data_IF_789217417327
#
_entry.id   IF_789217417327
#
_cell.length_a   1.000
_cell.length_b   1.000
_cell.length_c   1.000
_cell.angle_alpha   90.00
_cell.angle_beta   90.00
_cell.angle_gamma   90.00
#
_symmetry.space_group_name_H-M   'P 1'
#
loop_
_entity.id
_entity.type
_entity.pdbx_description
1 polymer ?
#
# COMPACT_ATOMS: atom_id res chain seq x y z
N UNK A 1 -19.85 2.68 -12.45
CA UNK A 1 -18.33 2.18 -12.92
C UNK A 1 -18.27 1.06 -13.79
N UNK A 2 -18.00 0.96 -14.60
CA UNK A 2 -17.54 0.19 -15.61
C UNK A 2 -16.78 -1.32 -15.17
N UNK A 3 -17.61 -2.33 -15.36
CA UNK A 3 -17.26 -3.45 -15.43
C UNK A 3 -16.03 -3.49 -15.31
N UNK A 4 -15.29 -3.45 -16.72
CA UNK A 4 -13.91 -3.52 -16.97
C UNK A 4 -12.93 -3.17 -15.72
N UNK A 5 -13.27 -1.89 -15.79
CA UNK A 5 -12.25 -0.94 -14.95
C UNK A 5 -12.37 -1.50 -13.08
N UNK A 6 -13.83 -1.72 -12.65
CA UNK A 6 -13.74 -2.35 -11.39
C UNK A 6 -13.19 -3.94 -11.30
N UNK A 7 -13.48 -4.70 -12.23
CA UNK A 7 -12.38 -6.17 -12.24
C UNK A 7 -10.60 -5.57 -12.53
N UNK A 8 -10.46 -4.91 -13.20
CA UNK A 8 -8.64 -4.81 -13.33
C UNK A 8 -8.70 -4.15 -11.76
N UNK A 9 -9.08 -3.31 -11.04
CA UNK A 9 -8.92 -2.69 -10.10
C UNK A 9 -8.60 -3.45 -9.05
N UNK A 10 -9.71 -4.52 -9.03
CA UNK A 10 -10.04 -5.30 -7.99
C UNK A 10 -8.76 -6.24 -7.88
N UNK A 11 -8.84 -7.29 -8.85
CA UNK A 11 -7.59 -8.19 -9.65
C UNK A 11 -6.27 -7.63 -9.15
N UNK A 12 -5.84 -6.04 -9.45
CA UNK A 12 -4.78 -5.80 -8.87
C UNK A 12 -4.45 -5.30 -7.41
N UNK A 13 -5.28 -4.80 -7.12
CA UNK A 13 -5.20 -4.77 -5.59
C UNK A 13 -5.23 -6.07 -4.41
N UNK A 14 -5.78 -7.13 -4.99
CA UNK A 14 -5.95 -8.64 -4.63
C UNK A 14 -4.60 -9.14 -5.02
N UNK A 15 -4.08 -9.34 -5.80
CA UNK A 15 -2.46 -9.50 -6.39
C UNK A 15 -1.54 -9.39 -5.15
N UNK A 16 -1.60 -7.31 -4.84
CA UNK A 16 -0.98 -6.81 -4.19
C UNK A 16 -1.09 -7.29 -2.99
N UNK A 17 -2.20 -7.36 -1.93
CA UNK A 17 -2.69 -7.69 -1.04
C UNK A 17 -2.31 -9.19 -0.70
N UNK A 18 -2.18 -10.26 -1.81
CA UNK A 18 -1.78 -11.72 -1.81
C UNK A 18 -0.36 -11.47 -1.17
N UNK A 19 0.72 -10.73 -1.94
CA UNK A 19 1.78 -10.64 -1.94
C UNK A 19 2.49 -10.29 -0.88
N UNK A 20 2.26 -8.93 -0.10
CA UNK A 20 2.11 -8.09 0.69
C UNK A 20 1.83 -9.64 2.22
N UNK A 21 0.71 -9.96 1.92
CA UNK A 21 0.17 -11.21 3.14
C UNK A 21 1.07 -12.37 3.01
N UNK A 22 1.71 -12.68 2.14
CA UNK A 22 2.02 -13.78 2.15
C UNK A 22 3.43 -13.77 2.86
N UNK A 23 4.47 -12.42 2.71
CA UNK A 23 5.41 -11.61 3.52
C UNK A 23 5.36 -11.35 4.70
N UNK A 24 4.02 -10.67 5.12
CA UNK A 24 3.70 -10.36 5.94
C UNK A 24 3.54 -11.51 7.17
N UNK A 25 2.69 -12.77 6.43
CA UNK A 25 3.18 -13.73 7.24
C UNK A 25 4.28 -14.27 7.75
N UNK A 26 5.12 -14.51 6.44
CA UNK A 26 6.39 -14.97 6.59
C UNK A 26 6.95 -14.37 7.83
N UNK A 27 7.24 -12.85 8.07
CA UNK A 27 7.82 -12.19 8.52
C UNK A 27 7.57 -11.80 10.28
N UNK A 28 6.11 -12.02 10.16
CA UNK A 28 5.93 -12.28 12.10
C UNK A 28 5.92 -13.71 12.02
N UNK A 29 6.06 -14.48 11.55
CA UNK A 29 6.25 -16.29 11.62
C UNK A 29 7.28 -16.31 12.09
N UNK A 30 8.15 -15.63 11.40
CA UNK A 30 9.78 -15.96 11.60
C UNK A 30 10.75 -15.22 12.89
N UNK A 31 11.53 -16.34 13.24
CA UNK A 31 12.33 -15.62 14.19
C UNK A 31 13.09 -14.31 13.39
N UNK A 32 13.09 -13.41 14.72
CA UNK A 32 14.05 -11.91 14.45
C UNK A 32 15.18 -12.05 14.48
N UNK A 33 16.07 -13.17 14.39
CA UNK A 33 17.33 -13.11 14.06
C UNK A 33 17.62 -13.44 12.58
N UNK A 34 16.64 -14.33 12.51
CA UNK A 34 16.46 -14.60 10.97
C UNK A 34 16.22 -13.69 10.01
N UNK A 35 15.27 -13.07 9.91
CA UNK A 35 15.04 -12.19 9.47
C UNK A 35 15.58 -10.96 9.05
N UNK A 36 16.32 -10.51 10.51
CA UNK A 36 17.33 -9.74 10.41
C UNK A 36 18.60 -9.78 9.49
N UNK A 37 18.74 -11.33 9.46
CA UNK A 37 20.39 -11.77 8.93
C UNK A 37 19.62 -11.50 7.43
N UNK A 38 18.20 -12.02 6.96
CA UNK A 38 17.90 -11.79 5.41
C UNK A 38 17.42 -10.62 4.92
N UNK A 39 17.34 -9.46 6.10
CA UNK A 39 16.79 -8.15 5.42
C UNK A 39 18.52 -7.58 5.14
N UNK A 40 19.44 -7.79 5.98
CA UNK A 40 20.79 -7.23 6.01
C UNK A 40 21.58 -7.95 4.71
N UNK A 41 20.71 -9.47 4.05
CA UNK A 41 21.89 -9.63 2.68
C UNK A 41 21.05 -9.52 1.24
N UNK A 42 19.54 -9.02 1.81
CA UNK A 42 18.53 -8.57 0.54
C UNK A 42 17.96 -7.44 0.31
N UNK A 43 18.14 -6.44 -0.44
CA UNK A 43 17.12 -5.21 -0.71
C UNK A 43 15.45 -5.59 -0.54
N UNK A 44 15.45 -6.85 -1.46
CA UNK A 44 13.96 -7.28 -1.38
C UNK A 44 12.90 -7.43 0.00
N UNK A 45 14.00 -8.08 0.68
CA UNK A 45 13.33 -8.94 1.76
C UNK A 45 13.46 -7.33 2.54
N UNK A 46 14.26 -6.52 2.73
CA UNK A 46 14.59 -5.09 3.20
C UNK A 46 13.09 -4.54 3.29
N UNK A 47 13.14 -4.22 1.35
CA UNK A 47 11.88 -3.33 1.32
C UNK A 47 10.26 -3.91 1.95
N UNK A 48 10.67 -5.46 2.28
CA UNK A 48 8.95 -6.29 2.02
C UNK A 48 8.99 -5.77 3.74
N UNK A 49 10.26 -5.57 4.74
CA UNK A 49 9.78 -5.40 6.34
C UNK A 49 9.21 -3.83 6.31
N UNK A 50 9.77 -3.21 5.38
CA UNK A 50 9.47 -1.80 5.34
C UNK A 50 7.78 -1.80 5.07
N UNK A 51 7.48 -2.05 3.89
CA UNK A 51 6.15 -1.50 3.31
C UNK A 51 5.10 -2.67 2.82
N UNK A 52 5.27 -4.26 3.81
CA UNK A 52 4.59 -5.05 3.12
C UNK A 52 3.04 -4.77 3.85
N UNK A 53 3.36 -4.21 5.04
CA UNK A 53 2.30 -4.55 6.08
C UNK A 53 1.39 -2.96 5.71
N UNK A 54 1.76 -1.48 5.34
CA UNK A 54 1.44 -0.33 4.59
C UNK A 54 0.53 -0.96 3.68
N UNK A 55 1.38 -1.68 2.75
CA UNK A 55 1.04 -1.97 1.44
C UNK A 55 -0.10 -2.28 1.23
N UNK A 56 -0.35 -3.65 2.20
CA UNK A 56 -1.42 -4.48 2.71
C UNK A 56 -1.96 -3.95 2.60
N UNK A 57 -1.96 -3.13 4.65
CA UNK A 57 -3.53 -2.22 4.73
C UNK A 57 -4.16 -1.29 3.46
N UNK A 58 -3.36 -0.39 2.34
CA UNK A 58 -3.64 0.02 1.27
C UNK A 58 -4.72 -1.02 0.70
N UNK A 59 -4.11 -1.74 0.03
CA UNK A 59 -4.36 -2.79 -1.07
C UNK A 59 -6.01 -2.93 -0.40
N UNK A 60 -5.73 -3.69 1.02
CA UNK A 60 -7.21 -3.71 2.07
C UNK A 60 -8.59 -2.90 1.96
N UNK A 61 -7.86 -1.46 1.76
CA UNK A 61 -8.57 -0.03 1.81
C UNK A 61 -9.23 -0.04 0.51
N UNK A 62 -8.39 -0.42 -0.19
CA UNK A 62 -9.08 0.20 -2.30
C UNK A 62 -10.22 -1.50 -2.42
N UNK A 63 -9.66 -2.34 -2.01
CA UNK A 63 -10.54 -3.66 -1.96
C UNK A 63 -11.87 -3.28 -1.60
N UNK A 64 -11.89 -2.62 -0.22
CA UNK A 64 -13.50 -2.50 0.62
C UNK A 64 -13.54 -1.49 -0.25
N UNK A 65 -13.24 -0.31 -0.27
CA UNK A 65 -13.72 0.55 -1.11
C UNK A 65 -14.25 0.98 -2.52
N UNK A 66 -13.39 -0.20 -3.35
CA UNK A 66 -14.27 -0.66 -4.24
C UNK A 66 -15.43 -1.25 -4.28
N UNK A 67 -15.59 -2.25 -3.46
CA UNK A 67 -16.71 -3.05 -3.06
C UNK A 67 -18.37 -2.63 -2.50
N UNK A 68 -17.76 -1.71 -1.91
CA UNK A 68 -18.91 -0.70 -1.42
C UNK A 68 -19.22 0.33 -2.36
N UNK A 69 -18.51 0.93 -3.24
CA UNK A 69 -18.99 1.38 -4.32
C UNK A 69 -19.91 0.95 -5.41
N UNK A 70 -19.49 -0.26 -5.61
CA UNK A 70 -19.87 -0.88 -6.61
C UNK A 70 -21.41 -1.66 -6.44
N UNK A 71 -21.53 -2.26 -5.35
CA UNK A 71 -22.62 -2.63 -4.45
C UNK A 71 -23.56 -1.48 -4.03
N UNK A 72 -22.83 -0.30 -3.40
CA UNK A 72 -23.79 0.75 -3.12
C UNK A 72 -23.96 1.51 -4.31
N UNK A 73 -23.46 1.23 -5.06
CA UNK A 73 -23.85 2.21 -6.66
C UNK A 73 -23.43 3.46 -6.18
N UNK A 74 -22.79 4.22 -5.40
CA UNK A 74 -22.63 5.22 -4.78
C UNK A 74 -22.05 6.25 -5.71
N UNK A 75 -22.66 7.21 -6.42
CA UNK A 75 -21.97 8.20 -7.15
C UNK A 75 -21.73 9.88 -6.70
N UNK A 76 -20.23 9.76 -6.72
CA UNK A 76 -19.22 10.80 -5.95
C UNK A 76 -18.92 12.11 -7.09
N UNK A 77 -19.56 13.24 -5.41
CA UNK A 77 -19.10 14.28 -6.42
C UNK A 77 -17.58 14.29 -7.16
N UNK A 78 -17.63 15.47 -8.20
CA UNK A 78 -15.88 15.54 -9.27
C UNK A 78 -15.25 16.02 -8.56
N UNK A 79 -15.53 17.12 -7.39
CA UNK A 79 -14.24 17.52 -6.47
C UNK A 79 -13.83 16.34 -5.68
N UNK A 80 -14.90 15.84 -4.64
CA UNK A 80 -14.35 15.33 -3.62
C UNK A 80 -13.29 14.07 -4.59
N UNK A 81 -14.22 13.61 -5.41
CA UNK A 81 -13.51 12.09 -6.27
C UNK A 81 -11.57 12.93 -6.24
N UNK A 82 -11.59 13.94 -7.17
CA UNK A 82 -10.40 14.22 -7.72
C UNK A 82 -9.24 14.50 -6.39
N UNK A 83 -9.65 14.94 -5.31
CA UNK A 83 -8.97 15.37 -4.17
C UNK A 83 -8.47 13.78 -3.62
N UNK A 84 -9.69 12.29 -3.40
CA UNK A 84 -9.34 11.74 -2.88
C UNK A 84 -8.53 11.02 -3.76
N UNK A 85 -8.45 11.04 -5.18
CA UNK A 85 -7.66 10.21 -6.09
C UNK A 85 -6.02 11.16 -6.01
N UNK A 86 -5.95 12.04 -6.16
CA UNK A 86 -4.38 13.07 -5.86
C UNK A 86 -3.80 12.32 -4.31
N UNK A 87 -4.91 12.38 -3.11
CA UNK A 87 -3.92 12.01 -1.84
C UNK A 87 -3.58 10.94 -1.74
N UNK A 88 -4.48 10.00 -2.20
CA UNK A 88 -4.39 8.46 -2.74
C UNK A 88 -3.38 8.05 -3.19
N UNK A 89 -3.21 8.90 -4.49
CA UNK A 89 -2.03 8.54 -5.45
C UNK A 89 -0.08 8.91 -4.94
N UNK A 90 -0.85 10.23 -4.60
CA UNK A 90 0.68 10.96 -3.73
C UNK A 90 1.06 10.24 -2.59
N UNK A 91 0.38 9.68 -1.63
CA UNK A 91 0.40 8.70 -0.75
C UNK A 91 1.43 7.23 -1.49
N UNK A 92 0.90 6.68 -1.76
CA UNK A 92 1.04 5.76 -2.82
C UNK A 92 2.64 5.68 -3.46
N UNK A 93 2.60 7.17 -4.24
CA UNK A 93 4.03 7.68 -4.82
C UNK A 93 5.00 8.10 -3.28
N UNK A 94 5.05 8.48 -2.32
CA UNK A 94 5.84 8.94 -1.13
C UNK A 94 6.08 6.91 -0.31
N UNK A 95 5.31 5.81 -0.83
CA UNK A 95 5.62 4.96 -0.42
C UNK A 95 6.92 4.26 -1.65
N UNK A 96 6.66 4.43 -2.29
CA UNK A 96 7.36 4.00 -3.87
C UNK A 96 9.06 4.45 -3.15
N UNK A 97 8.77 6.43 -2.81
CA UNK A 97 10.13 6.95 -2.38
C UNK A 97 10.74 6.66 -1.76
N UNK A 98 10.11 5.92 -0.64
CA UNK A 98 10.30 5.58 0.75
C UNK A 98 11.00 4.33 0.33
N UNK A 99 10.82 3.06 -0.24
CA UNK A 99 11.39 2.28 -1.02
C UNK A 99 12.62 2.28 -1.84
N UNK A 100 12.21 3.26 -3.02
CA UNK A 100 13.38 3.59 -3.56
C UNK A 100 15.38 3.65 -3.37
N UNK A 101 15.14 3.90 -1.82
CA UNK A 101 16.49 4.52 -1.91
C UNK A 101 17.33 2.84 -1.53
N UNK A 102 16.05 1.89 -0.77
CA UNK A 102 16.95 0.60 -0.79
C UNK A 102 17.28 -0.24 -1.47
N UNK A 103 16.36 0.15 -2.65
CA UNK A 103 16.77 -0.34 -3.80
C UNK A 103 17.81 -0.25 -4.94
N UNK A 104 17.90 1.07 -4.86
CA UNK A 104 18.82 1.90 -5.13
C UNK A 104 20.54 1.96 -4.93
N UNK A 105 20.58 1.60 -3.26
CA UNK A 105 21.68 1.75 -3.06
C UNK A 105 22.05 0.39 -1.44
N UNK A 106 21.33 -0.49 -1.63
CA UNK A 106 21.01 -1.92 -0.75
C UNK A 106 21.19 -1.80 0.54
N UNK A 107 20.78 -2.60 1.07
CA UNK A 107 20.60 -2.90 2.46
C UNK A 107 21.27 -2.37 3.80
N UNK A 108 22.58 -1.89 3.22
CA UNK A 108 23.48 -1.45 4.07
C UNK A 108 24.24 0.19 4.17
N UNK A 109 23.67 0.32 2.98
CA UNK A 109 23.26 1.80 3.16
C UNK A 109 22.54 2.30 4.52
N UNK A 110 23.02 3.04 5.17
CA UNK A 110 22.15 3.97 6.50
C UNK A 110 20.79 4.38 6.11
N UNK A 111 19.42 3.76 6.84
CA UNK A 111 18.34 3.78 5.98
C UNK A 111 18.12 5.96 5.36
N UNK A 112 17.84 5.87 4.56
CA UNK A 112 17.50 7.77 3.98
C UNK A 112 16.39 7.91 4.69
N UNK A 113 15.86 9.41 5.05
CA UNK A 113 14.92 9.64 5.90
C UNK A 113 13.46 9.44 5.16
N UNK A 114 13.43 9.04 4.01
CA UNK A 114 12.19 8.44 3.59
C UNK A 114 11.93 7.53 3.99
N UNK A 115 13.03 6.57 3.83
CA UNK A 115 12.69 4.90 4.39
C UNK A 115 12.52 4.65 5.75
N UNK A 116 13.03 5.98 6.62
CA UNK A 116 12.56 5.65 8.30
C UNK A 116 11.39 5.94 8.46
N UNK A 117 10.70 7.41 7.98
CA UNK A 117 9.19 7.85 7.56
C UNK A 117 8.44 6.22 7.17
N UNK A 118 8.94 5.62 6.35
CA UNK A 118 7.81 4.90 6.04
C UNK A 118 7.74 4.01 7.05
N UNK A 119 8.66 3.29 7.29
CA UNK A 119 8.89 1.96 8.20
C UNK A 119 8.29 2.63 9.96
N UNK A 120 8.27 4.11 10.35
CA UNK A 120 7.76 5.14 11.45
C UNK A 120 6.25 4.71 10.92
N UNK A 121 5.75 5.36 10.11
CA UNK A 121 4.38 5.38 9.59
C UNK A 121 3.91 3.83 9.60
N UNK A 122 3.92 2.54 8.99
CA UNK A 122 3.55 1.98 9.23
C UNK A 122 3.53 1.08 10.60
N UNK A 123 4.28 1.03 11.75
CA UNK A 123 3.98 0.92 13.18
C UNK A 123 2.57 1.75 13.53
N UNK A 124 3.01 2.95 13.50
CA UNK A 124 1.98 4.30 13.99
C UNK A 124 0.66 4.75 13.41
N UNK A 125 0.93 4.50 12.15
CA UNK A 125 -0.32 4.81 11.13
C UNK A 125 -0.98 4.05 10.22
N UNK A 126 -0.89 2.72 10.73
CA UNK A 126 -1.58 1.60 10.04
C UNK A 126 -2.95 1.73 9.85
N UNK A 127 -3.83 2.38 10.20
CA UNK A 127 -5.34 2.34 10.10
C UNK A 127 -5.10 3.57 9.10
N UNK A 128 -4.62 4.67 8.91
CA UNK A 128 -4.35 5.68 7.84
C UNK A 128 -4.33 4.45 6.46
N UNK A 129 -3.55 4.25 6.25
CA UNK A 129 -3.13 3.63 4.81
C UNK A 129 -4.37 2.86 5.08
N UNK A 130 -5.19 2.06 5.53
CA UNK A 130 -6.46 1.55 5.26
C UNK A 130 -7.29 2.67 4.51
N UNK A 131 -7.42 4.00 5.25
CA UNK A 131 -8.62 4.52 4.47
C UNK A 131 -8.22 5.69 3.67
N UNK A 132 -6.40 5.94 3.43
CA UNK A 132 -6.52 6.19 2.06
C UNK A 132 -6.69 5.15 0.61
N UNK A 133 -6.59 3.90 1.22
CA UNK A 133 -6.75 2.78 0.28
C UNK A 133 -8.52 3.03 -0.14
N UNK A 134 -9.10 3.47 1.08
CA UNK A 134 -10.34 3.66 0.52
C UNK A 134 -10.42 4.82 0.19
N UNK A 135 -10.08 5.62 0.17
CA UNK A 135 -10.32 7.12 -0.71
C UNK A 135 -9.34 7.11 -1.70
N UNK A 136 -8.48 5.67 -2.65
CA UNK A 136 -8.42 5.84 -3.78
C UNK A 136 -9.75 5.25 -4.26
N UNK A 137 -10.16 4.48 -3.76
CA UNK A 137 -11.67 3.64 -4.49
C UNK A 137 -12.53 4.97 -5.42
N UNK A 138 -12.79 5.86 -4.14
CA UNK A 138 -13.76 7.02 -3.95
C UNK A 138 -12.75 8.08 -5.13
N UNK A 139 -11.40 7.95 -5.47
CA UNK A 139 -11.06 8.36 -6.97
C UNK A 139 -11.24 8.03 -8.54
N UNK A 140 -11.60 6.91 -8.05
CA UNK A 140 -11.85 6.13 -9.33
C UNK A 140 -13.70 6.05 -9.50
N UNK A 141 -14.51 6.50 -8.52
CA UNK A 141 -16.19 5.80 -8.50
C UNK A 141 -16.08 6.49 -9.89
N UNK A 142 -17.79 6.64 -10.18
CA UNK A 142 -18.17 7.34 -11.30
C UNK A 142 -18.78 8.72 -10.62
N UNK A 143 -18.70 9.88 -10.87
CA UNK A 143 -18.94 10.57 -10.94
C UNK A 143 -20.64 11.11 -10.80
N UNK A 144 -20.93 11.77 -10.34
CA UNK A 144 -22.32 11.85 -10.25
C UNK A 144 -22.73 13.26 -11.10
#
# INVERSE_FOLDING_TARGET
MKTSTFVGNLIFWIAIAAVCGVFAAWYYTTDVATVTAAAAESSWTLVGTIAATPLLLYAVGAIIGLVVIKIGKFRINQSLKSHAFIVASLILALMIAGIAPVIALGPTSGYSMPTLLLSYAGVYAAPVFLIIGAAYSVGIAPAK
#
